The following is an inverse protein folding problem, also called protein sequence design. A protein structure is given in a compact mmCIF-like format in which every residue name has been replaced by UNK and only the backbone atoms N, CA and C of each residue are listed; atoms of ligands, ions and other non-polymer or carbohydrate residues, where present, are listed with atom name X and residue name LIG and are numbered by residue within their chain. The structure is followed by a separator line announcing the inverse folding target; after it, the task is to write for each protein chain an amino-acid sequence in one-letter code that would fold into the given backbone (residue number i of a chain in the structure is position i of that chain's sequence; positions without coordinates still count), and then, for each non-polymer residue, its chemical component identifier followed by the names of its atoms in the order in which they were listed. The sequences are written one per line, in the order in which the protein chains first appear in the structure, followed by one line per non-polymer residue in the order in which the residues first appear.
data_IF_844354942250
#
_entry.id   IF_844354942250
#
_cell.length_a   1.000
_cell.length_b   1.000
_cell.length_c   1.000
_cell.angle_alpha   90.00
_cell.angle_beta   90.00
_cell.angle_gamma   90.00
#
_symmetry.space_group_name_H-M   'P 1'
#
loop_
_entity.id
_entity.type
_entity.pdbx_description
1 polymer ?
#
# COMPACT_ATOMS: atom_id res chain seq x y z
N UNK A 1 11.50 23.93 -18.21
CA UNK A 1 12.00 23.43 -17.50
C UNK A 1 11.41 23.65 -16.10
N UNK A 2 10.95 22.85 -15.49
CA UNK A 2 10.30 22.40 -14.45
C UNK A 2 10.84 21.53 -13.34
N UNK A 3 11.83 21.98 -12.57
CA UNK A 3 12.57 21.59 -10.88
C UNK A 3 11.11 20.73 -10.65
N UNK A 4 11.69 19.14 -10.69
CA UNK A 4 10.78 18.03 -10.17
C UNK A 4 10.94 18.18 -8.96
N UNK A 5 10.22 17.29 -7.43
CA UNK A 5 10.29 16.92 -6.23
C UNK A 5 11.46 16.51 -5.85
N UNK A 6 12.34 17.46 -5.39
CA UNK A 6 13.43 16.90 -4.86
C UNK A 6 13.62 15.19 -3.51
N UNK A 7 13.71 14.59 -4.72
CA UNK A 7 14.10 13.32 -3.37
C UNK A 7 14.84 13.54 -2.47
N UNK A 8 14.63 12.71 -0.70
CA UNK A 8 15.95 12.68 0.21
C UNK A 8 15.17 11.77 1.26
N UNK A 9 16.00 10.35 0.98
CA UNK A 9 15.69 8.87 1.35
C UNK A 9 16.27 8.93 2.87
N UNK A 10 15.67 8.18 3.51
CA UNK A 10 16.49 7.95 4.89
C UNK A 10 16.50 6.34 4.59
N UNK A 11 17.93 5.95 4.63
CA UNK A 11 18.60 4.50 4.17
C UNK A 11 18.05 4.44 2.28
N UNK A 12 18.08 5.60 1.25
CA UNK A 12 17.91 5.29 0.18
C UNK A 12 16.17 5.35 -0.45
N UNK A 13 15.50 4.50 0.55
CA UNK A 13 14.36 4.56 0.30
C UNK A 13 13.23 5.90 0.46
N UNK A 14 12.46 6.51 -0.05
CA UNK A 14 11.84 7.41 -0.22
C UNK A 14 9.72 6.62 0.34
N UNK A 15 9.02 7.50 1.12
CA UNK A 15 8.09 7.47 1.29
C UNK A 15 6.57 8.83 1.30
N UNK A 16 6.21 8.48 0.68
CA UNK A 16 5.12 9.05 -0.53
C UNK A 16 3.77 9.26 0.21
N UNK A 17 2.74 9.92 0.54
CA UNK A 17 1.52 10.01 0.39
C UNK A 17 0.68 10.66 -0.54
N UNK A 18 -0.23 10.21 -1.00
CA UNK A 18 -0.90 10.88 -2.38
C UNK A 18 -2.63 10.00 -1.68
N UNK A 19 -3.77 11.09 -2.28
CA UNK A 19 -5.66 10.59 -2.22
C UNK A 19 -5.28 9.55 -3.01
N UNK A 20 -6.14 8.83 -2.67
CA UNK A 20 -6.23 7.39 -2.67
C UNK A 20 -7.63 7.73 -3.80
N UNK A 21 -7.18 8.07 -5.34
CA UNK A 21 -7.84 8.39 -6.31
C UNK A 21 -7.26 7.92 -7.23
N UNK A 22 -7.94 7.36 -8.92
CA UNK A 22 -7.16 7.00 -9.75
C UNK A 22 -6.60 8.23 -10.50
N UNK A 23 -6.83 9.27 -10.36
CA UNK A 23 -6.13 10.48 -11.49
C UNK A 23 -4.87 10.34 -10.14
N UNK A 24 -4.93 10.42 -8.97
CA UNK A 24 -3.08 10.20 -8.03
C UNK A 24 -2.67 8.87 -8.80
N UNK A 25 -3.58 7.72 -8.63
CA UNK A 25 -2.43 6.63 -9.64
C UNK A 25 -1.93 6.44 -10.60
N UNK A 26 -2.76 7.02 -11.80
CA UNK A 26 -2.27 7.46 -12.97
C UNK A 26 -1.11 8.79 -13.26
N UNK A 27 -0.75 9.82 -12.19
CA UNK A 27 0.17 10.87 -12.11
C UNK A 27 1.29 9.90 -11.74
N UNK A 28 1.34 8.80 -11.18
CA UNK A 28 2.43 8.40 -10.66
C UNK A 28 2.92 7.20 -11.32
N UNK A 29 4.58 7.37 -11.13
CA UNK A 29 5.42 6.04 -12.06
C UNK A 29 5.66 4.90 -10.67
N UNK A 30 4.87 3.87 -10.87
CA UNK A 30 5.11 2.68 -9.69
C UNK A 30 5.10 1.59 -10.59
N UNK A 31 6.62 0.45 -10.30
CA UNK A 31 6.32 -1.13 -10.12
C UNK A 31 5.27 -1.36 -10.22
N UNK A 32 4.49 -1.67 -9.19
CA UNK A 32 3.77 -2.05 -8.46
C UNK A 32 2.67 -1.48 -7.89
N UNK A 33 1.39 -1.68 -7.92
CA UNK A 33 0.19 -1.17 -6.99
C UNK A 33 -0.25 -2.68 -6.09
N UNK A 34 -0.35 -2.44 -4.97
CA UNK A 34 -0.68 -3.69 -3.71
C UNK A 34 -1.66 -3.32 -3.40
N UNK A 35 -3.11 -3.51 -3.42
CA UNK A 35 -3.75 -3.97 -2.15
C UNK A 35 -5.02 -5.34 -1.58
N UNK A 36 -4.41 -5.06 -0.14
CA UNK A 36 -5.09 -6.03 0.85
C UNK A 36 -6.69 -5.97 0.21
N UNK A 37 -7.01 -7.35 0.31
CA UNK A 37 -8.08 -7.94 0.08
C UNK A 37 -8.64 -8.66 0.76
N UNK A 38 -9.85 -8.22 2.19
CA UNK A 38 -10.71 -9.68 2.65
C UNK A 38 -11.86 -9.93 2.00
N UNK A 39 -11.80 -11.48 2.81
CA UNK A 39 -13.25 -12.58 1.73
C UNK A 39 -14.37 -11.93 1.69
N UNK A 40 -14.62 -10.81 2.47
CA UNK A 40 -15.70 -10.13 2.61
C UNK A 40 -16.24 -8.95 1.27
N UNK A 41 -14.87 -8.55 1.09
CA UNK A 41 -14.63 -7.58 -0.42
C UNK A 41 -15.00 -8.07 -1.44
N UNK A 42 -16.62 -7.93 -1.93
CA UNK A 42 -17.24 -8.36 -3.00
C UNK A 42 -18.77 -7.97 -3.29
N UNK A 43 -18.40 -7.21 -3.94
CA UNK A 43 -17.27 -6.64 -5.11
C UNK A 43 -15.86 -5.95 -4.25
N UNK A 44 -14.98 -5.74 -4.30
CA UNK A 44 -13.64 -4.83 -4.12
C UNK A 44 -14.03 -3.06 -3.94
N UNK A 45 -13.65 -2.83 -2.62
CA UNK A 45 -13.75 -1.43 -2.51
C UNK A 45 -12.47 -0.61 -2.50
N UNK A 46 -12.80 0.74 -1.99
CA UNK A 46 -12.10 1.94 -2.27
C UNK A 46 -11.06 1.88 -3.57
N UNK A 47 -10.16 1.95 -3.20
CA UNK A 47 -9.24 2.40 -4.44
C UNK A 47 -9.36 1.05 -5.22
N UNK A 48 -9.20 0.10 -5.28
CA UNK A 48 -8.91 -1.34 -5.88
C UNK A 48 -10.18 -1.75 -6.35
N UNK A 49 -11.40 -1.13 -5.98
CA UNK A 49 -13.08 -0.98 -6.48
C UNK A 49 -12.78 -0.48 -7.91
N UNK A 50 -12.20 1.39 -7.50
CA UNK A 50 -11.96 2.33 -8.56
C UNK A 50 -11.09 1.74 -9.66
N UNK A 51 -9.62 0.87 -9.49
CA UNK A 51 -9.09 0.19 -10.31
C UNK A 51 -9.94 -1.03 -10.80
N UNK A 52 -10.57 -1.73 -10.07
CA UNK A 52 -11.20 -2.91 -11.25
C UNK A 52 -12.35 -1.79 -12.19
N UNK A 53 -13.05 -0.87 -11.67
CA UNK A 53 -13.16 -0.46 -12.47
C UNK A 53 -12.59 0.09 -14.17
N UNK A 54 -11.79 0.71 -14.14
CA UNK A 54 -10.85 0.86 -14.80
C UNK A 54 -10.35 -0.30 -15.73
N UNK A 55 -10.43 -1.22 -14.70
CA UNK A 55 -10.19 -2.78 -15.44
C UNK A 55 -11.53 -2.86 -16.16
N UNK A 56 -12.62 -2.76 -16.40
CA UNK A 56 -13.99 -3.18 -16.49
C UNK A 56 -14.24 -4.64 -15.85
N UNK A 57 -14.14 -4.76 -14.68
CA UNK A 57 -14.89 -5.34 -13.37
C UNK A 57 -14.04 -6.13 -14.00
N UNK A 58 -12.76 -6.81 -14.63
CA UNK A 58 -11.91 -7.34 -14.15
C UNK A 58 -11.88 -8.45 -12.72
N UNK A 59 -11.07 -7.84 -12.12
CA UNK A 59 -11.09 -8.18 -10.47
C UNK A 59 -12.46 -8.44 -10.20
N UNK A 60 -13.18 -8.24 -9.83
CA UNK A 60 -14.59 -8.49 -9.76
C UNK A 60 -14.55 -9.70 -10.03
N UNK A 61 -14.53 -10.43 -11.31
CA UNK A 61 -15.09 -11.34 -12.04
C UNK A 61 -13.93 -12.23 -11.20
N UNK A 62 -12.36 -12.03 -12.01
CA UNK A 62 -11.57 -13.33 -11.14
C UNK A 62 -11.53 -13.63 -9.78
N UNK A 63 -12.27 -12.72 -8.94
CA UNK A 63 -12.97 -12.55 -7.48
C UNK A 63 -13.82 -14.01 -6.98
N UNK A 64 -15.00 -13.28 -8.17
CA UNK A 64 -16.41 -14.88 -8.33
C UNK A 64 -15.63 -15.99 -8.67
N UNK A 65 -14.89 -16.07 -9.70
CA UNK A 65 -14.18 -17.31 -10.05
C UNK A 65 -13.32 -17.78 -9.53
N UNK A 66 -13.29 -17.35 -8.17
CA UNK A 66 -11.87 -17.95 -7.06
C UNK A 66 -10.78 -17.87 -7.71
N UNK A 67 -10.10 -17.14 -8.69
CA UNK A 67 -8.81 -16.83 -8.97
C UNK A 67 -7.95 -15.91 -8.06
N UNK A 68 -9.06 -15.05 -8.01
CA UNK A 68 -8.19 -13.68 -7.19
C UNK A 68 -8.55 -13.89 -5.64
N UNK A 69 -7.33 -15.19 -5.05
CA UNK A 69 -7.60 -15.48 -3.58
C UNK A 69 -7.69 -14.31 -2.43
N UNK A 70 -8.88 -14.62 -1.24
CA UNK A 70 -8.47 -13.41 -0.47
C UNK A 70 -8.26 -14.44 0.99
N UNK A 71 -7.99 -15.49 1.01
CA UNK A 71 -7.23 -16.66 2.24
C UNK A 71 -5.97 -15.64 2.43
N UNK A 72 -5.46 -15.39 4.10
CA UNK A 72 -4.17 -15.02 4.30
C UNK A 72 -3.39 -15.42 4.05
N UNK A 73 -2.43 -14.38 3.09
CA UNK A 73 -1.26 -14.73 2.58
C UNK A 73 -0.94 -14.75 0.97
N UNK A 74 -2.71 -14.79 0.37
CA UNK A 74 -2.35 -15.23 -0.90
C UNK A 74 -2.29 -13.97 -1.19
N UNK A 75 -1.11 -14.64 -2.86
CA UNK A 75 -0.85 -13.22 -3.85
C UNK A 75 -1.29 -13.56 -4.96
N UNK A 76 -2.05 -12.50 -5.85
CA UNK A 76 -2.25 -12.77 -7.00
C UNK A 76 -2.21 -11.86 -7.40
N UNK A 77 -1.18 -11.83 -9.10
CA UNK A 77 -0.56 -10.52 -9.92
C UNK A 77 -1.36 -10.46 -10.98
N UNK A 78 -2.14 -9.60 -11.32
CA UNK A 78 -2.28 -8.78 -12.39
C UNK A 78 -1.64 -8.05 -13.52
N UNK A 79 -1.45 -8.19 -14.65
CA UNK A 79 -0.44 -7.28 -15.85
C UNK A 79 -1.71 -5.50 -15.67
N UNK A 80 -1.08 -4.75 -15.75
CA UNK A 80 -1.63 -3.06 -15.38
C UNK A 80 -1.45 -2.46 -16.57
N UNK A 81 -0.01 -2.36 -17.13
CA UNK A 81 0.02 -1.81 -18.29
C UNK A 81 -0.97 -1.26 -19.54
N UNK A 82 -1.63 -2.28 -19.70
CA UNK A 82 -2.57 -1.84 -20.95
C UNK A 82 -4.02 -0.97 -20.23
N UNK A 83 -3.70 -0.55 -18.71
CA UNK A 83 -5.30 -0.18 -17.94
C UNK A 83 -4.67 0.97 -17.32
N UNK A 84 -3.38 0.90 -16.90
CA UNK A 84 -2.63 2.42 -16.02
C UNK A 84 -1.32 2.00 -16.35
N UNK A 85 -1.28 2.84 -17.70
CA UNK A 85 0.28 2.80 -18.22
C UNK A 85 1.40 3.46 -17.79
N UNK A 86 1.60 3.71 -16.71
CA UNK A 86 2.47 3.83 -15.30
C UNK A 86 2.72 2.96 -14.65
N UNK A 87 2.05 2.38 -14.69
CA UNK A 87 2.40 0.80 -13.60
C UNK A 87 2.68 -0.64 -14.53
N UNK A 88 3.31 -1.77 -13.41
CA UNK A 88 3.39 -3.04 -14.36
C UNK A 88 2.58 -3.80 -13.98
N UNK A 89 2.35 -3.46 -12.75
CA UNK A 89 1.79 -4.70 -12.23
C UNK A 89 0.57 -4.71 -11.33
N UNK A 90 -0.76 -5.44 -10.82
CA UNK A 90 -1.23 -5.16 -9.38
C UNK A 90 -1.19 -6.44 -9.08
N UNK A 91 -1.23 -5.97 -7.74
CA UNK A 91 -1.13 -6.96 -7.21
C UNK A 91 -2.05 -7.28 -5.47
N UNK A 92 -2.70 -8.05 -5.58
CA UNK A 92 -3.41 -8.05 -4.47
C UNK A 92 -3.01 -9.14 -3.17
N UNK A 93 -3.52 -9.01 -2.22
CA UNK A 93 -3.07 -9.96 -0.91
C UNK A 93 -4.23 -10.23 -0.26
N UNK A 94 -4.61 -11.33 -0.24
CA UNK A 94 -5.36 -11.99 1.10
C UNK A 94 -5.55 -11.31 2.30
N UNK A 95 -5.94 -10.91 2.88
CA UNK A 95 -6.27 -10.72 4.20
C UNK A 95 -6.89 -11.47 4.87
N UNK A 96 -7.49 -12.83 4.76
CA UNK A 96 -9.14 -13.39 5.42
C UNK A 96 -9.70 -12.94 5.44
N UNK A 97 -10.40 -13.23 6.99
CA UNK A 97 -12.00 -12.46 7.02
C UNK A 97 -11.34 -11.34 8.29
N UNK A 98 -12.64 -10.22 7.58
CA UNK A 98 -12.37 -8.92 8.45
C UNK A 98 -12.54 -9.08 9.75
N UNK A 99 -13.29 -10.35 10.09
CA UNK A 99 -13.63 -10.53 11.54
C UNK A 99 -12.45 -10.62 12.71
N UNK A 100 -11.39 -11.69 11.76
CA UNK A 100 -10.08 -11.97 12.52
C UNK A 100 -9.10 -10.34 12.46
N UNK A 101 -9.93 -9.39 11.83
CA UNK A 101 -8.55 -8.35 11.44
C UNK A 101 -8.83 -7.71 12.88
N UNK A 102 -7.44 -7.28 13.46
CA UNK A 102 -7.51 -6.36 14.60
C UNK A 102 -6.19 -5.54 14.78
N UNK A 103 -5.93 -4.65 15.39
CA UNK A 103 -5.08 -3.62 15.49
C UNK A 103 -4.01 -4.10 16.17
N UNK A 104 -4.20 -4.97 17.30
CA UNK A 104 -3.37 -5.88 18.56
C UNK A 104 -2.33 -6.38 16.91
N UNK A 105 -3.03 -7.20 16.14
CA UNK A 105 -1.67 -7.91 15.12
C UNK A 105 -1.79 -7.58 13.96
N UNK A 106 -2.00 -6.14 13.50
CA UNK A 106 -1.55 -5.99 12.56
C UNK A 106 0.20 -5.80 12.11
N UNK A 107 0.49 -6.05 12.67
CA UNK A 107 1.93 -6.26 12.22
C UNK A 107 1.91 -7.32 11.66
N UNK A 108 1.41 -8.40 12.31
CA UNK A 108 1.20 -9.73 11.22
C UNK A 108 1.05 -9.67 9.89
N UNK A 109 0.00 -8.85 9.23
CA UNK A 109 -0.82 -8.47 8.36
C UNK A 109 0.48 -7.59 7.08
N UNK A 110 1.26 -7.23 8.18
CA UNK A 110 2.38 -6.21 7.11
C UNK A 110 3.34 -7.13 7.09
N UNK A 111 3.63 -8.21 7.93
CA UNK A 111 4.69 -9.25 7.71
C UNK A 111 4.42 -10.36 6.39
N UNK A 112 2.77 -10.94 6.52
CA UNK A 112 2.43 -11.54 5.08
C UNK A 112 2.37 -10.63 3.68
N UNK A 113 2.06 -9.11 3.69
CA UNK A 113 2.20 -8.62 2.52
C UNK A 113 3.64 -8.15 2.17
N UNK A 114 4.68 -8.19 3.21
CA UNK A 114 6.14 -8.37 2.78
C UNK A 114 6.94 -10.00 2.25
N UNK A 115 6.55 -10.88 3.27
CA UNK A 115 6.87 -12.22 2.57
C UNK A 115 6.12 -12.44 1.29
N UNK A 116 5.21 -12.08 0.74
CA UNK A 116 4.33 -12.33 -0.42
C UNK A 116 5.33 -11.52 -1.41
N UNK A 117 5.76 -10.05 -1.51
CA UNK A 117 6.26 -9.40 -2.38
C UNK A 117 7.77 -9.50 -2.39
N UNK A 118 8.84 -9.87 -1.37
CA UNK A 118 9.98 -10.13 -1.02
C UNK A 118 10.57 -10.58 -2.40
N UNK A 119 10.03 -11.74 -2.86
CA UNK A 119 10.54 -12.53 -3.97
C UNK A 119 10.24 -11.93 -5.44
N UNK A 120 9.65 -10.68 -5.25
CA UNK A 120 9.38 -10.18 -6.40
C UNK A 120 10.31 -8.74 -6.86
N UNK A 121 10.81 -8.53 -5.66
CA UNK A 121 12.26 -7.28 -6.00
C UNK A 121 11.93 -6.62 -6.95
N UNK A 122 10.78 -5.96 -5.93
CA UNK A 122 10.38 -4.79 -6.47
C UNK A 122 10.82 -3.55 -6.24
N UNK A 123 10.88 -2.55 -6.78
CA UNK A 123 11.79 -1.01 -6.38
C UNK A 123 10.48 0.10 -5.96
N UNK A 124 9.61 -0.08 -6.72
CA UNK A 124 8.47 1.31 -6.31
C UNK A 124 6.84 0.74 -6.38
N UNK A 125 6.68 0.86 -5.30
CA UNK A 125 5.50 -0.01 -4.31
C UNK A 125 4.63 1.31 -4.39
N UNK A 126 3.16 1.60 -4.80
CA UNK A 126 1.97 1.89 -4.50
C UNK A 126 1.62 1.30 -3.56
N UNK A 127 0.86 1.62 -2.60
CA UNK A 127 -0.15 0.82 -2.04
C UNK A 127 -1.28 1.34 -0.73
N UNK A 128 -2.05 0.47 -0.24
CA UNK A 128 -3.24 1.25 0.80
C UNK A 128 -3.10 0.05 1.66
N UNK A 129 -2.57 0.47 2.80
CA UNK A 129 -2.30 -0.14 4.42
C UNK A 129 -3.64 -1.01 4.34
N UNK A 130 -3.64 -2.20 5.05
CA UNK A 130 -4.25 -3.23 5.19
C UNK A 130 -5.79 -2.41 6.09
N UNK A 131 -7.40 -3.15 6.16
CA UNK A 131 -8.14 -2.44 6.89
C UNK A 131 -8.27 -0.59 6.54
N UNK A 132 -7.61 -0.33 6.07
CA UNK A 132 -8.05 1.83 5.89
C UNK A 132 -9.34 1.50 4.63
N UNK A 133 -9.06 1.12 3.46
CA UNK A 133 -10.12 1.39 2.68
C UNK A 133 -11.83 1.19 3.74
N UNK A 134 -11.90 0.37 4.44
CA UNK A 134 -12.90 -0.14 5.47
C UNK A 134 -12.93 0.25 6.92
N UNK A 135 -11.84 1.39 7.11
CA UNK A 135 -12.23 2.08 8.31
C UNK A 135 -11.97 1.20 9.65
N UNK A 136 -11.42 -0.16 8.90
CA UNK A 136 -11.06 -1.12 10.58
C UNK A 136 -9.67 -0.81 11.03
N UNK A 137 -8.78 0.11 10.89
CA UNK A 137 -7.73 0.45 12.15
C UNK A 137 -7.69 2.32 11.79
N UNK A 138 -7.27 3.01 12.44
CA UNK A 138 -6.72 4.49 12.26
C UNK A 138 -5.92 4.68 11.54
N UNK A 139 -5.51 6.14 11.04
CA UNK A 139 -4.61 5.96 9.59
C UNK A 139 -3.20 6.10 10.57
N UNK A 140 -2.97 7.16 11.50
CA UNK A 140 -1.62 6.87 12.59
C UNK A 140 -1.13 5.82 13.26
N UNK A 141 -2.49 4.34 13.84
CA UNK A 141 -2.27 3.32 14.16
C UNK A 141 -1.43 2.47 12.82
N UNK A 142 -2.37 2.58 11.70
CA UNK A 142 -1.60 1.48 10.74
C UNK A 142 -0.29 2.37 10.27
N UNK A 143 -0.14 3.47 9.72
CA UNK A 143 1.15 4.18 9.77
C UNK A 143 2.27 4.10 10.45
N UNK A 144 2.07 4.04 12.21
CA UNK A 144 3.11 3.92 13.38
C UNK A 144 3.41 2.50 13.29
N UNK A 145 2.55 1.48 12.52
CA UNK A 145 2.66 0.30 12.69
C UNK A 145 3.87 -0.55 11.43
N UNK A 146 3.59 0.44 10.38
CA UNK A 146 4.39 0.59 8.97
C UNK A 146 5.93 1.28 9.33
N UNK A 147 5.81 2.62 9.74
CA UNK A 147 7.15 2.49 9.96
C UNK A 147 8.00 1.63 11.29
N UNK A 148 7.31 0.91 11.88
CA UNK A 148 7.75 0.47 13.04
C UNK A 148 8.66 -0.90 13.00
N UNK A 149 7.83 -1.84 11.21
CA UNK A 149 8.11 -2.97 11.08
C UNK A 149 9.49 -3.28 11.07
N UNK A 150 10.28 -3.98 11.05
CA UNK A 150 11.32 -4.33 11.07
C UNK A 150 12.40 -4.71 9.49
N UNK A 151 11.00 -4.76 8.65
CA UNK A 151 11.24 -4.76 7.49
C UNK A 151 10.70 -3.66 6.37
N UNK A 152 9.87 -2.70 7.01
CA UNK A 152 8.99 -1.76 6.40
C UNK A 152 9.55 -0.69 6.75
N UNK A 153 9.36 0.38 6.07
CA UNK A 153 9.42 0.68 4.27
C UNK A 153 10.51 -0.45 3.61
N UNK A 154 10.01 -1.56 2.97
CA UNK A 154 10.70 -2.20 2.13
C UNK A 154 11.86 -1.47 1.65
N UNK A 155 13.24 -1.92 1.36
CA UNK A 155 14.10 -0.78 0.57
C UNK A 155 13.94 -0.43 -0.86
N UNK A 156 12.56 0.61 -1.10
CA UNK A 156 11.60 0.63 -2.00
C UNK A 156 11.17 1.72 -1.88
N UNK A 157 10.52 2.85 -3.02
CA UNK A 157 10.31 3.86 -3.05
C UNK A 157 8.33 3.21 -2.32
N UNK A 158 7.92 4.35 -1.66
CA UNK A 158 6.61 3.37 -1.01
C UNK A 158 5.91 4.67 -1.43
N UNK A 159 4.32 4.46 -1.95
CA UNK A 159 3.54 5.76 -2.08
C UNK A 159 2.12 5.24 -0.84
N UNK A 160 2.23 5.81 -0.30
CA UNK A 160 0.74 5.39 0.33
C UNK A 160 -0.33 6.18 0.01
N UNK A 161 -0.88 5.19 -0.13
CA UNK A 161 -2.84 6.31 -0.92
C UNK A 161 -3.67 5.85 0.01
N UNK A 162 -4.36 6.82 0.51
CA UNK A 162 -5.15 7.22 1.68
C UNK A 162 -6.18 8.11 1.64
N UNK A 163 -7.54 8.04 2.46
CA UNK A 163 -8.36 9.80 2.29
C UNK A 163 -7.30 10.80 2.50
N UNK A 164 -8.03 12.18 2.16
CA UNK A 164 -6.90 13.54 2.34
C UNK A 164 -6.52 13.57 3.84
N UNK A 165 -7.67 13.87 4.60
CA UNK A 165 -7.29 14.09 6.09
C UNK A 165 -6.05 13.05 6.69
N UNK A 166 -6.40 11.68 6.51
CA UNK A 166 -5.48 10.39 7.03
C UNK A 166 -3.58 11.05 5.95
N UNK A 167 -3.77 11.11 4.80
CA UNK A 167 -2.43 11.87 3.79
C UNK A 167 -1.64 12.61 5.05
N UNK A 168 -2.55 13.66 5.49
CA UNK A 168 -1.77 15.03 5.87
C UNK A 168 -1.29 14.14 7.43
N UNK A 169 -2.21 13.67 8.05
CA UNK A 169 -1.51 12.57 9.75
C UNK A 169 -0.83 11.99 9.76
N UNK A 170 -0.31 11.21 8.47
CA UNK A 170 0.59 10.28 8.23
C UNK A 170 1.73 10.83 7.85
N UNK A 171 1.79 12.03 7.14
CA UNK A 171 2.84 13.06 7.05
C UNK A 171 3.47 13.61 7.86
N UNK A 172 2.95 14.01 8.94
CA UNK A 172 3.02 14.43 10.40
C UNK A 172 3.86 13.56 11.05
N UNK A 173 3.06 12.47 11.11
CA UNK A 173 4.13 11.20 11.94
C UNK A 173 5.27 11.03 11.13
N UNK A 174 5.17 10.62 10.18
CA UNK A 174 6.75 10.81 8.80
C UNK A 174 7.85 11.87 9.32
N UNK A 175 7.27 13.03 9.63
CA UNK A 175 8.05 13.94 10.25
C UNK A 175 8.69 14.00 11.20
N UNK A 176 8.19 13.78 12.11
CA UNK A 176 8.08 13.63 13.87
C UNK A 176 9.36 12.20 13.73
N UNK A 177 9.02 10.96 13.11
CA UNK A 177 9.79 10.54 13.28
C UNK A 177 11.71 10.16 12.44
N UNK A 178 11.14 10.84 11.61
CA UNK A 178 12.59 11.37 10.96
C UNK A 178 13.33 12.48 11.96
N UNK A 179 12.77 12.85 12.42
CA UNK A 179 13.65 14.68 13.17
C UNK A 179 13.71 13.68 14.02
N UNK A 180 13.42 12.76 15.11
CA UNK A 180 14.24 12.01 16.34
C UNK A 180 15.34 10.90 15.48
N UNK A 181 14.97 10.10 14.02
CA UNK A 181 16.68 9.61 13.73
C UNK A 181 18.02 10.39 13.59
N UNK A 182 17.39 11.52 13.30
CA UNK A 182 18.60 12.20 12.91
C UNK A 182 19.08 13.14 14.48
N UNK A 183 18.06 13.14 15.23
CA UNK A 183 19.05 13.80 16.86
C UNK A 183 19.83 12.57 17.37
N UNK A 184 19.22 11.61 17.45
CA UNK A 184 19.88 10.14 17.67
C UNK A 184 21.34 10.08 16.69
N UNK A 185 20.97 9.96 15.45
CA UNK A 185 22.71 9.49 14.64
C UNK A 185 23.44 11.03 14.92
N UNK A 186 22.67 11.69 15.67
CA UNK A 186 23.76 13.43 15.84
C UNK A 186 24.83 13.42 17.08
N UNK A 187 24.33 12.26 18.00
CA UNK A 187 24.68 11.86 19.46
C UNK A 187 25.79 11.03 19.74
N UNK A 188 25.96 10.10 18.64
CA UNK A 188 26.17 9.08 18.64
C UNK A 188 27.72 8.70 17.95
#
# INVERSE_FOLDING_TARGET
MREGPERRSVDGSTILFEEASLERIEAQDAEALLFPLFREERPPSGLLGAVDWRFGGRISRLIAEGRVASELGALSLLPARRRLPSIDKVLIVGMGTMEAFSEEHYSDYLSVIEEGIRPLAIRSLGMTLPGRALEKIEAAAAFESLIKHPRVPFALDLIVFDRHEAVKEMGTILATAKRRTRAYDLEG
#
